data_IF_541399526862
#
_entry.id   IF_541399526862
#
_cell.length_a   1.000
_cell.length_b   1.000
_cell.length_c   1.000
_cell.angle_alpha   90.00
_cell.angle_beta   90.00
_cell.angle_gamma   90.00
#
_symmetry.space_group_name_H-M   'P 1'
#
loop_
_entity.id
_entity.type
_entity.pdbx_description
1 polymer ?
#
# COMPACT_ATOMS: atom_id res chain seq x y z
N UNK A 1 -11.50 36.88 -44.88
CA UNK A 1 -10.99 35.59 -43.98
C UNK A 1 -12.22 36.22 -42.66
N UNK A 2 -13.42 35.43 -42.24
CA UNK A 2 -14.11 36.59 -41.12
C UNK A 2 -13.82 35.08 -39.76
N UNK A 3 -13.32 35.99 -39.01
CA UNK A 3 -12.93 34.97 -37.73
C UNK A 3 -14.80 34.84 -37.25
N UNK A 4 -15.32 33.75 -37.02
CA UNK A 4 -16.62 33.13 -36.38
C UNK A 4 -16.02 33.15 -34.92
N UNK A 5 -16.70 33.68 -34.19
CA UNK A 5 -16.49 33.81 -32.00
C UNK A 5 -17.08 32.80 -31.85
N UNK A 6 -16.65 31.94 -30.88
CA UNK A 6 -17.08 30.90 -30.19
C UNK A 6 -18.17 30.59 -29.35
N UNK A 7 -19.32 31.95 -29.66
CA UNK A 7 -20.61 32.12 -28.89
C UNK A 7 -22.05 31.58 -29.41
N UNK A 8 -21.29 31.15 -30.89
CA UNK A 8 -22.91 30.43 -31.26
C UNK A 8 -22.91 29.11 -31.36
N UNK A 9 -22.77 28.20 -30.11
CA UNK A 9 -22.99 26.99 -30.79
C UNK A 9 -24.15 26.58 -29.72
N UNK A 10 -25.02 27.85 -29.46
CA UNK A 10 -25.65 26.78 -28.16
C UNK A 10 -27.31 27.86 -28.18
N UNK A 11 -27.70 28.22 -29.64
CA UNK A 11 -28.95 28.16 -29.72
C UNK A 11 -29.12 27.02 -30.89
N UNK A 12 -30.53 26.35 -31.16
CA UNK A 12 -30.95 25.46 -31.66
C UNK A 12 -30.81 23.62 -31.62
N UNK A 13 -31.14 23.23 -30.27
CA UNK A 13 -31.40 22.03 -29.90
C UNK A 13 -32.45 22.19 -28.45
N UNK A 14 -33.23 23.17 -28.66
CA UNK A 14 -34.13 22.89 -27.87
C UNK A 14 -35.51 22.13 -28.72
N UNK A 15 -35.27 20.81 -28.39
CA UNK A 15 -36.73 20.23 -28.91
C UNK A 15 -36.89 19.59 -27.44
N UNK A 16 -37.76 19.51 -27.04
CA UNK A 16 -38.50 19.08 -25.97
C UNK A 16 -39.00 17.93 -26.12
N UNK A 17 -37.96 16.97 -25.78
CA UNK A 17 -38.38 15.69 -25.56
C UNK A 17 -38.25 15.10 -23.99
N UNK A 18 -39.61 15.79 -23.62
CA UNK A 18 -39.40 14.67 -22.02
C UNK A 18 -39.52 13.51 -22.42
N UNK A 19 -38.46 12.61 -22.03
CA UNK A 19 -38.54 11.28 -21.34
C UNK A 19 -38.45 11.25 -20.13
N UNK A 20 -39.20 10.60 -19.34
CA UNK A 20 -39.41 10.34 -18.07
C UNK A 20 -37.99 10.09 -17.86
N UNK A 21 -36.74 10.95 -17.66
CA UNK A 21 -35.46 11.13 -17.24
C UNK A 21 -35.94 10.73 -15.87
N UNK A 22 -35.70 8.91 -15.75
CA UNK A 22 -35.30 8.41 -14.53
C UNK A 22 -34.01 9.20 -13.65
N UNK A 23 -33.73 9.98 -13.42
CA UNK A 23 -33.17 10.85 -12.99
C UNK A 23 -32.87 9.61 -11.69
N UNK A 24 -31.49 8.97 -11.44
CA UNK A 24 -31.72 8.64 -10.23
C UNK A 24 -31.24 9.51 -8.89
N UNK A 25 -31.76 9.67 -7.74
CA UNK A 25 -31.85 10.11 -6.56
C UNK A 25 -29.94 10.58 -6.48
N UNK A 26 -29.61 11.38 -5.65
CA UNK A 26 -28.97 11.91 -5.67
C UNK A 26 -27.51 11.38 -4.24
N UNK A 27 -28.57 11.24 -3.54
CA UNK A 27 -28.02 10.23 -2.58
C UNK A 27 -27.15 8.86 -3.36
N UNK A 28 -28.25 8.09 -4.15
CA UNK A 28 -27.92 7.10 -4.63
C UNK A 28 -26.52 7.44 -5.61
N UNK A 29 -26.82 8.21 -6.48
CA UNK A 29 -25.73 8.40 -7.32
C UNK A 29 -24.04 8.60 -6.22
N UNK A 30 -24.70 9.42 -5.11
CA UNK A 30 -23.40 9.89 -4.19
C UNK A 30 -22.29 7.93 -3.54
N UNK A 31 -23.71 7.32 -3.65
CA UNK A 31 -23.41 6.13 -2.91
C UNK A 31 -22.76 5.29 -3.99
N UNK A 32 -23.01 5.26 -5.23
CA UNK A 32 -22.27 4.85 -6.69
C UNK A 32 -21.09 5.58 -6.83
N UNK A 33 -20.77 6.62 -6.73
CA UNK A 33 -19.49 7.45 -7.26
C UNK A 33 -18.70 6.89 -5.68
N UNK A 34 -19.12 6.62 -4.40
CA UNK A 34 -18.02 6.22 -3.42
C UNK A 34 -17.69 5.22 -3.74
N UNK A 35 -17.91 4.06 -4.04
CA UNK A 35 -17.85 2.65 -4.24
C UNK A 35 -16.71 2.98 -5.49
N UNK A 36 -16.64 3.82 -6.60
CA UNK A 36 -15.30 3.64 -7.62
C UNK A 36 -14.37 4.15 -6.82
N UNK A 37 -13.42 2.75 -7.40
CA UNK A 37 -12.01 2.70 -6.78
C UNK A 37 -11.32 3.61 -7.60
N UNK A 38 -11.66 5.08 -7.74
CA UNK A 38 -10.74 6.04 -8.10
C UNK A 38 -9.34 6.26 -6.96
N UNK A 39 -8.39 5.91 -7.32
CA UNK A 39 -7.38 6.11 -6.72
C UNK A 39 -7.26 7.90 -6.04
N UNK A 40 -8.29 8.31 -7.11
CA UNK A 40 -8.10 10.20 -7.22
C UNK A 40 -9.84 10.27 -7.78
N UNK A 41 -10.26 10.72 -7.02
CA UNK A 41 -11.83 10.95 -7.25
C UNK A 41 -12.16 12.46 -7.74
N UNK A 42 -10.98 12.96 -8.34
CA UNK A 42 -11.37 14.24 -8.72
C UNK A 42 -11.12 13.78 -10.61
N UNK A 43 -10.78 12.69 -11.06
CA UNK A 43 -11.71 11.91 -12.07
C UNK A 43 -12.92 12.33 -12.80
N UNK A 44 -13.80 11.72 -11.97
CA UNK A 44 -15.29 11.65 -11.87
C UNK A 44 -15.45 13.42 -12.00
N UNK A 45 -14.81 14.29 -11.92
CA UNK A 45 -15.36 15.58 -12.32
C UNK A 45 -15.13 16.37 -13.95
N UNK A 46 -14.40 15.38 -14.83
CA UNK A 46 -14.33 14.87 -16.20
C UNK A 46 -15.31 14.76 -16.66
N UNK A 47 -16.10 13.78 -16.28
CA UNK A 47 -17.56 13.19 -16.46
C UNK A 47 -18.68 13.89 -17.27
N UNK A 48 -19.38 14.57 -16.18
CA UNK A 48 -20.14 15.28 -16.67
C UNK A 48 -20.76 16.59 -15.31
N UNK A 49 -21.12 17.58 -15.31
CA UNK A 49 -21.16 18.47 -14.89
C UNK A 49 -21.98 18.42 -13.54
N UNK A 50 -23.33 17.01 -13.25
CA UNK A 50 -23.63 16.74 -12.30
C UNK A 50 -22.81 16.00 -11.62
N UNK A 51 -21.91 14.94 -11.80
CA UNK A 51 -20.96 14.15 -11.42
C UNK A 51 -19.92 15.18 -10.21
N UNK A 52 -19.31 16.22 -11.37
CA UNK A 52 -18.54 17.45 -10.56
C UNK A 52 -19.16 18.16 -9.65
N UNK A 53 -20.42 18.15 -9.22
CA UNK A 53 -21.16 18.56 -8.44
C UNK A 53 -21.50 17.67 -7.21
N UNK A 54 -21.47 16.56 -7.64
CA UNK A 54 -21.84 15.57 -6.11
C UNK A 54 -20.29 15.06 -5.64
N UNK A 55 -19.10 14.98 -6.28
CA UNK A 55 -18.09 14.63 -5.62
C UNK A 55 -17.52 16.21 -4.62
N UNK A 56 -18.02 17.24 -4.60
CA UNK A 56 -17.62 18.06 -3.63
C UNK A 56 -18.87 18.33 -2.17
N UNK A 57 -19.98 17.15 -2.73
CA UNK A 57 -21.55 17.20 -1.71
C UNK A 57 -20.34 16.42 -0.45
N UNK A 58 -20.52 17.31 0.42
CA UNK A 58 -20.85 16.87 1.83
C UNK A 58 -20.49 15.47 2.34
N UNK A 59 -21.65 14.98 1.92
CA UNK A 59 -21.98 13.54 2.08
C UNK A 59 -21.18 12.62 1.43
N UNK A 60 -20.85 12.80 0.00
CA UNK A 60 -19.53 12.09 -0.93
C UNK A 60 -18.43 12.37 -0.17
N UNK A 61 -17.71 13.23 0.49
CA UNK A 61 -16.62 13.74 1.17
C UNK A 61 -16.30 12.94 2.45
N UNK A 62 -17.47 13.00 3.28
CA UNK A 62 -17.53 12.20 4.48
C UNK A 62 -17.47 10.38 4.22
N UNK A 63 -18.03 10.15 3.02
CA UNK A 63 -17.93 8.78 2.50
C UNK A 63 -16.29 8.25 2.15
N UNK A 64 -15.62 9.25 1.15
CA UNK A 64 -14.94 9.28 1.05
C UNK A 64 -13.48 8.95 1.83
N UNK A 65 -13.34 9.99 2.48
CA UNK A 65 -12.90 10.00 3.86
C UNK A 65 -12.94 9.37 4.47
N UNK A 66 -13.59 8.24 5.10
CA UNK A 66 -13.90 7.11 6.19
C UNK A 66 -13.35 5.79 4.73
N UNK A 67 -13.59 5.68 3.95
CA UNK A 67 -12.97 4.72 2.90
C UNK A 67 -11.71 4.80 2.62
N UNK A 68 -11.15 6.29 2.61
CA UNK A 68 -9.49 6.37 2.71
C UNK A 68 -9.02 5.99 4.01
N UNK A 69 -9.62 6.02 4.94
CA UNK A 69 -9.10 5.94 6.42
C UNK A 69 -8.72 5.07 6.07
N UNK A 70 -10.06 4.07 6.58
CA UNK A 70 -10.18 2.82 6.34
C UNK A 70 -9.09 1.59 5.82
N UNK A 71 -9.10 2.01 4.36
CA UNK A 71 -7.82 1.76 3.50
C UNK A 71 -6.27 1.80 3.28
N UNK A 72 -6.36 2.97 4.43
CA UNK A 72 -5.03 3.52 4.80
C UNK A 72 -4.42 2.70 5.67
N UNK A 73 -5.25 2.50 6.80
CA UNK A 73 -5.44 1.99 8.03
C UNK A 73 -5.22 0.34 7.60
N UNK A 74 -5.89 -0.21 6.96
CA UNK A 74 -5.25 -1.68 6.28
C UNK A 74 -4.02 -1.79 6.22
N UNK A 75 -3.32 -0.54 4.86
CA UNK A 75 -2.57 -0.93 4.47
C UNK A 75 -0.92 -0.88 5.04
N UNK A 76 -1.48 0.24 6.28
CA UNK A 76 -0.32 0.49 7.97
C UNK A 76 -0.36 -0.59 8.38
N UNK A 77 -1.64 -1.65 8.94
CA UNK A 77 -1.62 -2.67 9.83
C UNK A 77 -0.92 -3.78 8.68
N UNK A 78 -1.13 -4.39 7.50
CA UNK A 78 -0.13 -5.22 6.61
C UNK A 78 1.38 -4.69 6.49
N UNK A 79 1.65 -3.83 6.40
CA UNK A 79 2.79 -3.39 6.50
C UNK A 79 3.83 -3.21 8.03
N UNK A 80 2.83 -2.96 9.29
CA UNK A 80 3.27 -3.39 10.35
C UNK A 80 3.25 -5.08 10.32
N UNK A 81 2.34 -5.52 10.11
CA UNK A 81 2.29 -7.20 10.16
C UNK A 81 3.88 -8.13 9.62
N UNK A 82 4.24 -7.32 7.90
CA UNK A 82 5.61 -7.60 7.73
C UNK A 82 6.64 -7.05 8.57
N UNK A 83 6.82 -6.17 9.22
CA UNK A 83 7.71 -5.77 9.89
C UNK A 83 7.91 -6.86 11.28
N UNK A 84 6.90 -7.19 11.64
CA UNK A 84 6.66 -7.94 13.16
C UNK A 84 7.30 -9.46 12.69
N UNK A 85 6.96 -9.46 11.31
CA UNK A 85 7.57 -11.33 10.45
C UNK A 85 9.05 -10.94 10.64
N UNK A 86 9.64 -9.69 10.23
CA UNK A 86 11.01 -9.55 10.34
C UNK A 86 11.72 -9.33 11.55
N UNK A 87 11.11 -8.76 12.74
CA UNK A 87 11.59 -9.18 14.18
C UNK A 87 11.60 -10.88 14.31
N UNK A 88 10.82 -11.77 14.09
CA UNK A 88 10.31 -12.91 14.33
C UNK A 88 11.71 -13.63 13.74
N UNK A 89 12.51 -13.09 12.69
CA UNK A 89 13.14 -14.09 11.85
C UNK A 89 14.78 -13.76 12.76
N UNK A 90 15.13 -12.69 13.40
CA UNK A 90 15.97 -12.41 13.72
C UNK A 90 16.77 -13.05 14.72
N UNK A 91 15.48 -13.53 15.80
CA UNK A 91 15.65 -14.09 17.37
C UNK A 91 15.71 -15.37 17.14
N UNK A 92 15.79 -16.34 16.58
CA UNK A 92 15.97 -18.04 16.08
C UNK A 92 17.01 -17.63 15.49
N UNK A 93 18.31 -17.54 16.29
CA UNK A 93 19.74 -18.54 16.44
C UNK A 93 19.44 -19.68 16.92
N UNK A 94 19.71 -20.91 16.33
CA UNK A 94 19.69 -21.81 17.10
C UNK A 94 20.96 -22.53 18.05
N UNK A 95 20.49 -22.36 19.30
CA UNK A 95 21.66 -22.21 20.19
C UNK A 95 22.48 -23.38 19.76
N UNK A 96 23.74 -23.65 19.74
CA UNK A 96 25.04 -24.78 19.57
C UNK A 96 24.57 -25.48 20.70
N UNK A 97 24.85 -27.20 19.96
CA UNK A 97 24.19 -27.67 21.44
C UNK A 97 26.12 -27.22 22.14
N UNK A 98 26.02 -27.39 23.21
CA UNK A 98 27.13 -27.56 24.06
C UNK A 98 27.59 -29.14 24.53
N UNK A 99 28.16 -29.59 23.33
CA UNK A 99 28.77 -31.19 23.92
C UNK A 99 29.49 -31.41 25.96
N UNK A 100 29.10 -31.64 26.24
CA UNK A 100 29.85 -32.31 27.19
C UNK A 100 31.01 -32.28 27.23
N UNK A 101 32.07 -32.55 27.56
CA UNK A 101 33.01 -33.37 27.27
C UNK A 101 33.37 -34.45 27.92
N UNK A 102 33.45 -35.76 28.04
CA UNK A 102 33.14 -37.06 28.84
C UNK A 102 34.76 -37.21 28.35
N UNK A 103 35.70 -37.16 29.56
CA UNK A 103 37.11 -37.57 29.37
C UNK A 103 37.33 -38.95 29.32
N UNK A 104 37.35 -39.81 28.39
CA UNK A 104 37.52 -40.95 28.01
C UNK A 104 39.12 -41.00 27.52
N UNK A 105 40.09 -41.70 28.67
CA UNK A 105 41.17 -42.39 28.30
C UNK A 105 41.63 -43.22 26.99
N UNK A 106 42.42 -42.63 26.47
CA UNK A 106 42.91 -44.23 25.31
C UNK A 106 44.26 -43.34 24.89
N UNK A 107 45.82 -43.92 25.11
CA UNK A 107 46.15 -43.70 24.34
C UNK A 107 46.41 -44.93 23.46
N UNK A 108 46.81 -44.49 22.02
CA UNK A 108 47.81 -44.90 21.01
C UNK A 108 47.47 -43.98 19.59
N UNK A 109 48.65 -43.38 19.25
CA UNK A 109 49.05 -42.83 18.13
C UNK A 109 47.87 -41.95 17.26
N UNK A 110 47.31 -40.19 17.64
CA UNK A 110 46.72 -39.78 17.10
C UNK A 110 47.67 -38.60 17.00
N UNK A 111 47.72 -38.79 15.49
CA UNK A 111 48.28 -37.40 14.43
C UNK A 111 46.96 -37.26 13.41
N UNK A 112 46.16 -37.89 13.60
CA UNK A 112 44.68 -38.06 12.58
C UNK A 112 43.77 -36.82 13.39
N UNK A 113 42.92 -37.10 14.13
CA UNK A 113 42.24 -36.86 15.43
C UNK A 113 42.13 -35.61 15.18
N UNK A 114 43.14 -34.47 15.71
CA UNK A 114 42.99 -33.03 15.03
C UNK A 114 42.51 -32.73 13.55
N UNK A 115 42.89 -33.48 12.74
CA UNK A 115 42.53 -33.02 11.31
C UNK A 115 41.08 -33.04 11.00
N UNK A 116 40.66 -34.24 12.19
CA UNK A 116 39.15 -34.61 11.57
C UNK A 116 38.08 -33.57 12.59
N UNK A 117 38.60 -33.20 14.04
CA UNK A 117 37.95 -31.48 14.28
C UNK A 117 37.81 -30.56 14.03
N UNK A 118 38.89 -30.35 13.72
CA UNK A 118 39.02 -29.05 12.27
C UNK A 118 37.83 -29.26 11.37
N UNK A 119 37.82 -30.63 10.77
CA UNK A 119 37.10 -30.53 9.70
C UNK A 119 35.65 -30.62 9.67
N UNK A 120 35.30 -30.71 11.42
CA UNK A 120 33.76 -30.77 11.70
C UNK A 120 33.36 -29.53 12.11
N UNK A 121 34.45 -28.92 12.71
CA UNK A 121 34.41 -27.87 13.24
C UNK A 121 34.20 -26.62 12.49
N UNK A 122 34.81 -26.79 10.86
CA UNK A 122 34.44 -26.27 9.41
C UNK A 122 33.15 -26.31 8.89
N UNK A 123 32.81 -28.08 8.91
CA UNK A 123 31.31 -28.49 8.34
C UNK A 123 30.09 -27.49 9.33
N UNK A 124 30.86 -27.41 10.75
CA UNK A 124 29.52 -26.80 11.50
C UNK A 124 29.43 -25.06 10.69
N UNK A 125 30.92 -24.24 10.91
CA UNK A 125 30.79 -22.30 9.76
C UNK A 125 30.03 -22.69 9.14
N UNK A 126 30.12 -23.82 7.99
CA UNK A 126 29.75 -23.80 6.30
C UNK A 126 27.99 -23.82 6.76
N UNK A 127 27.74 -24.86 7.67
CA UNK A 127 26.23 -24.53 8.13
C UNK A 127 25.66 -23.34 8.55
N UNK A 128 26.23 -23.03 9.35
CA UNK A 128 26.23 -21.42 9.72
C UNK A 128 25.95 -20.14 9.28
N UNK A 129 27.06 -20.17 8.41
CA UNK A 129 27.10 -19.16 6.92
C UNK A 129 25.74 -19.78 5.91
N UNK A 130 25.62 -21.12 5.95
CA UNK A 130 24.47 -21.13 5.04
C UNK A 130 22.93 -20.60 5.89
N UNK A 131 22.78 -20.89 6.72
CA UNK A 131 21.80 -20.43 8.03
C UNK A 131 21.68 -19.28 7.94
N UNK A 132 22.48 -18.29 7.74
CA UNK A 132 22.82 -17.02 7.83
C UNK A 132 22.34 -16.31 6.49
N UNK A 133 22.88 -16.93 5.83
CA UNK A 133 22.57 -16.43 3.91
C UNK A 133 21.10 -16.91 3.70
N UNK A 134 20.57 -17.41 4.10
CA UNK A 134 18.86 -17.77 4.14
C UNK A 134 18.39 -16.61 4.90
N UNK A 135 18.65 -16.24 5.93
CA UNK A 135 18.19 -15.16 7.04
C UNK A 135 18.14 -14.27 5.85
N UNK A 136 19.44 -13.65 5.57
CA UNK A 136 19.90 -12.29 4.80
C UNK A 136 18.62 -12.13 3.47
N UNK A 137 18.67 -13.60 2.83
CA UNK A 137 17.60 -13.51 1.86
C UNK A 137 16.10 -13.69 2.26
N UNK A 138 16.01 -13.73 3.03
CA UNK A 138 14.31 -13.54 3.74
C UNK A 138 14.71 -12.21 3.64
N UNK A 139 15.37 -11.49 4.98
CA UNK A 139 15.10 -10.30 5.13
C UNK A 139 15.30 -8.83 3.92
N UNK A 140 16.03 -9.85 3.21
CA UNK A 140 15.99 -8.33 1.96
C UNK A 140 14.51 -8.78 1.15
N UNK A 141 13.91 -10.04 0.96
CA UNK A 141 12.28 -10.05 0.78
C UNK A 141 11.57 -9.02 1.32
N UNK A 142 11.44 -9.19 2.91
CA UNK A 142 11.06 -8.68 3.36
C UNK A 142 10.31 -6.81 3.53
N UNK A 143 11.98 -6.67 2.93
CA UNK A 143 12.29 -4.89 3.18
C UNK A 143 11.90 -4.43 1.83
N UNK A 144 11.83 -5.50 0.93
CA UNK A 144 11.27 -5.23 -0.54
C UNK A 144 10.09 -5.03 -0.86
N UNK A 145 9.27 -5.63 0.04
CA UNK A 145 7.73 -6.28 0.53
C UNK A 145 7.15 -4.42 1.20
N UNK A 146 7.78 -4.09 2.26
CA UNK A 146 7.85 -2.90 3.32
C UNK A 146 8.12 -1.63 2.59
N UNK A 147 9.37 -1.58 1.60
CA UNK A 147 9.06 -0.83 0.66
C UNK A 147 8.08 -0.24 -0.11
N UNK A 148 7.39 -1.45 -0.81
CA UNK A 148 6.32 -1.20 -2.00
C UNK A 148 5.06 -1.19 -1.43
N UNK A 149 4.92 -1.22 0.50
CA UNK A 149 3.39 -1.08 1.07
C UNK A 149 3.48 0.38 1.74
N UNK A 150 4.99 0.95 1.95
CA UNK A 150 5.32 2.36 2.74
C UNK A 150 5.09 3.04 1.12
N UNK A 151 5.79 2.84 -0.36
CA UNK A 151 5.11 3.89 -1.31
C UNK A 151 3.59 3.97 -1.31
N UNK A 152 3.02 2.61 -1.69
CA UNK A 152 1.62 3.00 -1.44
C UNK A 152 0.79 3.77 -0.56
N UNK A 153 1.18 3.96 0.91
CA UNK A 153 0.75 4.44 1.66
C UNK A 153 0.85 6.29 1.60
N UNK A 154 2.23 6.29 0.93
CA UNK A 154 2.54 7.42 0.98
C UNK A 154 1.45 8.42 -0.69
N UNK A 155 1.20 7.40 -1.47
CA UNK A 155 0.49 7.97 -2.65
C UNK A 155 -0.88 7.91 -2.39
N UNK A 156 -1.50 6.87 -1.30
CA UNK A 156 -2.87 7.21 -1.12
C UNK A 156 -2.92 8.92 -0.32
N UNK A 157 -2.43 8.77 0.94
CA UNK A 157 -2.02 9.96 1.76
C UNK A 157 -1.91 11.14 0.58
N UNK A 158 -1.57 11.28 -0.11
CA UNK A 158 -1.21 12.27 -1.34
C UNK A 158 -2.17 12.63 -1.94
N UNK A 159 -2.61 11.75 -2.22
CA UNK A 159 -4.33 11.66 -2.97
C UNK A 159 -5.04 12.52 -1.81
N UNK A 160 -5.09 11.61 -1.33
CA UNK A 160 -6.67 12.24 -0.21
C UNK A 160 -5.96 13.98 0.11
N UNK A 161 -5.18 14.26 0.17
CA UNK A 161 -4.71 15.66 0.73
C UNK A 161 -4.71 16.66 -0.51
N UNK A 162 -4.51 16.12 -1.86
CA UNK A 162 -5.07 17.12 -2.93
C UNK A 162 -6.57 16.75 -2.89
N UNK A 163 -6.95 15.74 -2.90
CA UNK A 163 -8.86 15.95 -2.51
C UNK A 163 -9.33 16.78 -1.85
N UNK A 164 -8.80 16.76 -0.80
CA UNK A 164 -9.24 18.07 0.68
C UNK A 164 -8.96 19.35 0.14
N UNK A 165 -7.58 19.77 -0.43
CA UNK A 165 -7.29 21.04 -1.00
C UNK A 165 -8.50 21.56 -1.73
N UNK A 166 -8.66 20.27 -2.59
CA UNK A 166 -9.56 21.02 -3.57
C UNK A 166 -10.79 21.13 -3.34
N UNK A 167 -11.57 20.36 -2.38
CA UNK A 167 -13.15 20.47 -1.56
C UNK A 167 -12.73 22.31 -0.80
N UNK A 168 -11.90 22.19 -0.24
CA UNK A 168 -11.73 23.32 0.69
C UNK A 168 -11.86 24.31 -0.17
N UNK A 169 -10.67 24.61 -1.46
CA UNK A 169 -10.97 25.09 -2.19
C UNK A 169 -12.37 25.51 -2.97
N UNK A 170 -13.01 24.55 -3.10
CA UNK A 170 -14.38 25.15 -3.51
C UNK A 170 -15.29 25.53 -2.92
N UNK A 171 -15.74 25.01 -1.53
CA UNK A 171 -15.73 25.99 -0.49
C UNK A 171 -16.03 26.89 0.04
N UNK A 172 -14.95 27.52 -0.10
CA UNK A 172 -14.32 29.22 0.40
C UNK A 172 -14.60 29.64 -0.66
N UNK A 173 -14.39 29.60 -2.30
CA UNK A 173 -15.27 30.12 -3.57
C UNK A 173 -16.67 30.14 -3.35
N UNK A 174 -17.66 29.58 -3.01
CA UNK A 174 -19.12 29.40 -2.72
C UNK A 174 -19.56 30.00 -1.76
N UNK A 175 -19.02 30.95 -1.05
CA UNK A 175 -19.13 31.67 0.38
C UNK A 175 -18.65 32.79 -0.14
N UNK A 176 -18.30 33.66 -1.23
CA UNK A 176 -17.87 35.07 -1.64
C UNK A 176 -18.63 35.04 -2.66
#
# INVERSE_FOLDING_TARGET
MTIMTRKRRRMMAEATAESPSTVLPEELMIEILSRVESSNPLQLRCVCKWWKSLIVDPQFVKKHLNKSFTDITDLASKAMDHMNSFEMHLIHAPAVPQDEEEEEENDEDDDDDDEEEEKQSMMNLVAQLDNLLIIVRSLKGNLETIKVDMQALKDRMKCLENFLQIYLKNATASSS
#
